data_IF_636644081790
#
_entry.id   IF_636644081790
#
_cell.length_a   1.000
_cell.length_b   1.000
_cell.length_c   1.000
_cell.angle_alpha   90.00
_cell.angle_beta   90.00
_cell.angle_gamma   90.00
#
_symmetry.space_group_name_H-M   'P 1'
#
loop_
_entity.id
_entity.type
_entity.pdbx_description
1 polymer ?
#
# COMPACT_ATOMS: atom_id res chain seq x y z
N UNK A 1 -19.74 63.97 -1.03
CA UNK A 1 -20.12 62.44 -1.55
C UNK A 1 -19.16 61.77 -1.91
N UNK A 2 -18.46 60.62 -1.46
CA UNK A 2 -17.80 59.88 -1.42
C UNK A 2 -17.78 58.43 -2.19
N UNK A 3 -17.45 57.86 -3.26
CA UNK A 3 -18.10 56.73 -3.62
C UNK A 3 -17.08 55.81 -3.20
N UNK A 4 -18.30 54.94 -2.50
CA UNK A 4 -17.86 53.42 -1.76
C UNK A 4 -17.49 52.33 -2.64
N UNK A 5 -16.05 52.60 -2.81
CA UNK A 5 -15.51 50.95 -3.15
C UNK A 5 -16.07 49.63 -2.59
N UNK A 6 -16.48 49.02 -3.38
CA UNK A 6 -17.15 47.79 -3.29
C UNK A 6 -16.22 46.63 -3.84
N UNK A 7 -14.76 46.29 -2.96
CA UNK A 7 -14.10 44.73 -2.57
C UNK A 7 -15.26 44.40 -2.89
N UNK A 8 -14.23 43.71 -4.10
CA UNK A 8 -15.05 42.14 -4.82
C UNK A 8 -14.55 41.14 -4.15
N UNK A 9 -15.17 40.41 -3.18
CA UNK A 9 -14.35 39.44 -2.65
C UNK A 9 -13.34 38.30 -3.57
N UNK A 10 -12.39 38.87 -3.53
CA UNK A 10 -11.46 37.55 -4.22
C UNK A 10 -11.28 36.61 -3.46
N UNK A 11 -12.31 35.62 -3.20
CA UNK A 11 -12.35 34.34 -2.57
C UNK A 11 -11.57 33.65 -3.83
N UNK A 12 -10.14 33.21 -3.61
CA UNK A 12 -9.38 32.35 -4.87
C UNK A 12 -10.95 31.36 -4.56
N UNK A 13 -11.40 30.46 -5.86
CA UNK A 13 -12.04 29.14 -5.79
C UNK A 13 -10.96 28.10 -5.18
N UNK A 14 -11.45 27.91 -3.99
CA UNK A 14 -11.00 26.71 -3.01
C UNK A 14 -11.15 25.28 -3.91
N UNK A 15 -10.41 24.99 -4.96
CA UNK A 15 -10.41 23.72 -5.53
C UNK A 15 -9.19 23.43 -4.38
N UNK A 16 -9.35 22.46 -3.44
CA UNK A 16 -8.96 21.72 -2.84
C UNK A 16 -8.50 20.17 -3.87
N UNK A 17 -7.18 20.28 -3.86
CA UNK A 17 -6.57 19.19 -4.60
C UNK A 17 -7.24 18.13 -4.24
N UNK A 18 -7.50 17.78 -2.95
CA UNK A 18 -8.40 16.85 -2.71
C UNK A 18 -9.83 16.41 -2.75
N UNK A 19 -10.25 17.24 -2.71
CA UNK A 19 -11.71 17.34 -3.13
C UNK A 19 -12.60 16.69 -4.36
N UNK A 20 -11.10 16.91 -5.29
CA UNK A 20 -11.47 16.32 -6.55
C UNK A 20 -11.13 14.87 -6.41
N UNK A 21 -10.16 14.27 -5.99
CA UNK A 21 -9.76 13.17 -5.13
C UNK A 21 -10.61 12.23 -4.77
N UNK A 22 -12.14 12.82 -3.53
CA UNK A 22 -12.56 12.32 -2.68
C UNK A 22 -13.17 11.23 -3.28
N UNK A 23 -13.83 11.12 -4.40
CA UNK A 23 -14.61 10.15 -5.34
C UNK A 23 -13.82 8.78 -5.53
N UNK A 24 -12.20 9.02 -5.94
CA UNK A 24 -11.29 8.12 -6.24
C UNK A 24 -11.17 7.37 -4.31
N UNK A 25 -10.88 8.09 -3.76
CA UNK A 25 -10.68 7.96 -2.70
C UNK A 25 -11.75 6.83 -1.98
N UNK A 26 -13.06 6.91 -2.45
CA UNK A 26 -14.06 6.57 -1.83
C UNK A 26 -14.11 4.84 -2.68
N UNK A 27 -14.05 5.27 -4.09
CA UNK A 27 -13.59 3.59 -5.04
C UNK A 27 -12.92 2.70 -4.51
N UNK A 28 -11.91 3.18 -3.73
CA UNK A 28 -10.78 2.60 -3.79
C UNK A 28 -11.12 1.73 -1.99
N UNK A 29 -12.12 2.78 -1.86
CA UNK A 29 -12.24 2.10 -0.16
C UNK A 29 -13.10 0.95 0.01
N UNK A 30 -13.95 1.24 -1.14
CA UNK A 30 -15.23 0.33 -1.44
C UNK A 30 -14.46 -0.94 -1.96
N UNK A 31 -13.99 -0.82 -3.57
CA UNK A 31 -12.72 -2.10 -3.59
C UNK A 31 -12.18 -2.70 -2.63
N UNK A 32 -11.71 -2.27 -1.36
CA UNK A 32 -11.09 -2.54 -0.35
C UNK A 32 -11.56 -3.47 0.35
N UNK A 33 -12.78 -2.79 0.70
CA UNK A 33 -14.07 -3.80 1.13
C UNK A 33 -14.65 -4.91 0.56
N UNK A 34 -14.87 -4.45 -0.33
CA UNK A 34 -14.90 -5.60 -1.95
C UNK A 34 -14.09 -7.11 -1.69
N UNK A 35 -13.29 -6.65 -2.08
CA UNK A 35 -11.96 -7.79 -1.76
C UNK A 35 -11.07 -8.18 -0.39
N UNK A 36 -12.07 -7.56 0.80
CA UNK A 36 -11.21 -8.03 1.28
C UNK A 36 -11.99 -9.26 2.10
N UNK A 37 -12.41 -10.28 1.51
CA UNK A 37 -13.43 -11.21 2.23
C UNK A 37 -12.78 -12.70 2.20
N UNK A 38 -12.63 -12.96 3.44
CA UNK A 38 -12.36 -14.39 4.23
C UNK A 38 -13.61 -15.54 4.61
N UNK A 39 -13.43 -16.48 4.52
CA UNK A 39 -14.12 -17.36 5.67
C UNK A 39 -13.78 -17.31 7.12
N UNK A 40 -12.48 -17.26 7.32
CA UNK A 40 -11.42 -17.58 7.82
C UNK A 40 -11.80 -15.89 9.15
N UNK A 41 -12.05 -15.90 10.08
CA UNK A 41 -12.29 -15.11 11.14
C UNK A 41 -11.21 -14.44 11.65
N UNK A 42 -9.93 -15.44 11.51
CA UNK A 42 -8.79 -14.62 11.95
C UNK A 42 -8.22 -13.42 10.79
N UNK A 43 -8.45 -14.14 9.69
CA UNK A 43 -7.92 -13.22 8.42
C UNK A 43 -8.10 -12.02 8.38
N UNK A 44 -9.76 -12.27 8.58
CA UNK A 44 -10.52 -10.91 8.73
C UNK A 44 -10.36 -10.05 9.82
N UNK A 45 -9.73 -10.59 10.99
CA UNK A 45 -9.89 -9.14 11.95
C UNK A 45 -7.92 -9.32 11.86
N UNK A 46 -7.20 -9.72 11.88
CA UNK A 46 -5.92 -9.39 11.51
C UNK A 46 -5.65 -8.64 10.30
N UNK A 47 -6.10 -8.79 9.25
CA UNK A 47 -6.34 -7.42 8.01
C UNK A 47 -6.69 -6.74 8.24
N UNK A 48 -7.99 -6.52 9.17
CA UNK A 48 -8.75 -5.25 9.45
C UNK A 48 -8.20 -4.31 10.22
N UNK A 49 -6.78 -4.79 11.03
CA UNK A 49 -6.23 -4.28 11.90
C UNK A 49 -5.22 -3.95 11.31
N UNK A 50 -4.17 -4.24 10.26
CA UNK A 50 -3.52 -3.95 9.82
C UNK A 50 -3.62 -2.37 8.59
N UNK A 51 -5.17 -2.98 8.10
CA UNK A 51 -5.72 -1.69 7.35
C UNK A 51 -6.10 -0.71 7.63
N UNK A 52 -6.61 -0.64 9.16
CA UNK A 52 -7.24 0.55 10.03
C UNK A 52 -5.73 1.00 10.63
N UNK A 53 -4.37 0.75 11.02
CA UNK A 53 -3.43 1.60 11.50
C UNK A 53 -3.00 2.50 10.40
N UNK A 54 -4.43 2.98 9.95
CA UNK A 54 -4.16 4.22 9.67
C UNK A 54 -3.34 4.26 7.94
N UNK A 55 -4.05 5.60 7.31
CA UNK A 55 -3.36 5.67 6.14
C UNK A 55 -3.72 6.52 5.46
N UNK A 56 -3.07 7.64 4.52
CA UNK A 56 -3.87 8.50 3.29
C UNK A 56 -4.10 7.62 2.27
N UNK A 57 -4.06 6.62 1.98
CA UNK A 57 -4.38 5.59 0.79
C UNK A 57 -3.52 6.30 -0.51
N UNK A 58 -2.47 6.47 -0.35
CA UNK A 58 -1.29 7.37 -1.68
C UNK A 58 -0.92 6.57 -2.48
N UNK A 59 -0.67 5.12 -1.99
CA UNK A 59 -0.20 4.44 -3.39
C UNK A 59 -1.39 3.46 -4.19
N UNK A 60 -2.50 3.15 -4.03
CA UNK A 60 -3.64 3.01 -4.65
C UNK A 60 -4.43 4.57 -5.25
N UNK A 61 -4.01 5.60 -4.78
CA UNK A 61 -4.25 6.65 -5.18
C UNK A 61 -3.11 7.37 -6.50
N UNK A 62 -2.29 7.12 -6.31
CA UNK A 62 -1.60 6.92 -7.17
C UNK A 62 -1.48 6.44 -8.39
N UNK A 63 -1.75 4.55 -8.11
CA UNK A 63 -1.64 3.96 -8.97
C UNK A 63 -3.00 4.78 -10.13
N UNK A 64 -3.93 4.81 -9.63
CA UNK A 64 -5.31 5.50 -10.45
C UNK A 64 -5.13 6.54 -11.24
N UNK A 65 -4.52 7.71 -9.71
CA UNK A 65 -3.52 9.20 -11.25
C UNK A 65 -2.95 8.16 -12.30
N UNK A 66 -1.93 7.55 -12.09
CA UNK A 66 -1.14 7.13 -13.13
C UNK A 66 -1.52 6.47 -14.38
N UNK A 67 -2.84 5.52 -14.18
CA UNK A 67 -3.64 5.20 -15.18
C UNK A 67 -4.48 6.33 -16.10
N UNK A 68 -4.80 7.49 -15.37
CA UNK A 68 -5.59 8.84 -15.93
C UNK A 68 -4.52 9.39 -17.10
N UNK A 69 -3.53 9.23 -16.24
CA UNK A 69 -1.95 10.17 -17.18
C UNK A 69 -1.72 9.30 -18.37
N UNK A 70 -2.02 7.85 -18.66
CA UNK A 70 -1.73 7.25 -19.00
C UNK A 70 -2.97 6.74 -20.37
N UNK A 71 -3.79 7.27 -20.29
CA UNK A 71 -5.31 7.32 -20.91
C UNK A 71 -5.42 6.02 -20.60
N UNK A 72 -5.29 5.31 -19.89
CA UNK A 72 -6.24 3.96 -19.92
C UNK A 72 -7.63 4.06 -20.10
N UNK A 73 -8.10 3.16 -20.17
CA UNK A 73 -9.73 3.18 -21.34
C UNK A 73 -10.43 1.54 -20.38
N UNK A 74 -9.28 0.99 -19.35
CA UNK A 74 -10.07 -0.18 -18.90
C UNK A 74 -10.81 0.11 -17.24
N UNK A 75 -10.93 -1.08 -17.15
CA UNK A 75 -12.14 -0.87 -15.74
C UNK A 75 -11.39 -1.67 -14.70
N UNK A 76 -10.21 -1.68 -14.75
CA UNK A 76 -9.26 -2.56 -13.60
C UNK A 76 -8.55 -1.54 -12.39
N UNK A 77 -8.75 -0.34 -13.38
CA UNK A 77 -7.47 0.95 -12.13
C UNK A 77 -7.93 0.48 -10.56
N UNK A 78 -9.47 0.66 -9.98
CA UNK A 78 -9.15 0.51 -8.71
C UNK A 78 -8.95 -1.03 -8.13
N UNK A 79 -9.45 -2.05 -8.96
CA UNK A 79 -8.60 -3.23 -8.57
C UNK A 79 -7.89 -3.04 -8.39
N UNK A 80 -6.74 -2.99 -9.54
CA UNK A 80 -5.34 -2.90 -9.55
C UNK A 80 -4.49 -1.62 -8.83
N UNK A 81 -4.87 -0.57 -8.19
CA UNK A 81 -4.86 0.20 -7.23
C UNK A 81 -4.66 -0.91 -5.90
N UNK A 82 -5.60 -1.08 -5.15
CA UNK A 82 -5.37 -1.86 -3.85
C UNK A 82 -4.58 -3.01 -3.83
N UNK A 83 -4.27 -3.44 -5.33
CA UNK A 83 -2.66 -4.66 -5.21
C UNK A 83 -1.31 -3.88 -4.37
N UNK A 84 -1.46 -2.98 -4.63
CA UNK A 84 -0.75 -1.80 -3.87
C UNK A 84 -0.61 -1.95 -2.46
N UNK A 85 -1.62 -1.57 -1.69
CA UNK A 85 -2.05 -1.94 -0.44
C UNK A 85 -2.26 -2.99 -0.01
N UNK A 86 -2.12 -4.36 -0.33
CA UNK A 86 -2.60 -5.35 0.40
C UNK A 86 -0.77 -5.85 0.14
N UNK A 87 -0.30 -5.97 -0.69
CA UNK A 87 1.26 -5.97 -1.11
C UNK A 87 1.73 -5.68 -0.01
N UNK A 88 1.31 -4.19 0.30
CA UNK A 88 1.98 -2.94 1.22
C UNK A 88 1.61 -3.32 2.60
N UNK A 89 0.34 -4.20 3.30
CA UNK A 89 0.06 -4.63 4.46
C UNK A 89 0.33 -6.01 4.64
N UNK A 90 1.06 -6.69 3.64
CA UNK A 90 1.68 -8.22 3.96
C UNK A 90 2.87 -7.80 3.87
N UNK A 91 3.70 -6.71 3.45
CA UNK A 91 5.23 -6.56 4.37
C UNK A 91 5.42 -5.95 5.50
N UNK A 92 4.08 -4.80 5.80
CA UNK A 92 4.25 -4.67 7.24
C UNK A 92 3.59 -5.65 8.11
N UNK A 93 2.88 -6.73 7.94
CA UNK A 93 3.23 -7.94 8.86
C UNK A 93 4.57 -8.62 8.95
N UNK A 94 5.14 -8.92 7.25
CA UNK A 94 6.14 -9.87 7.63
C UNK A 94 6.97 -9.26 8.18
N UNK A 95 7.51 -7.95 8.16
CA UNK A 95 8.74 -6.83 8.92
C UNK A 95 8.42 -7.18 10.09
N UNK A 96 6.88 -6.90 10.81
CA UNK A 96 6.92 -7.06 12.34
C UNK A 96 7.43 -8.28 12.85
N UNK A 97 7.30 -9.30 12.09
CA UNK A 97 7.67 -10.81 12.42
C UNK A 97 9.11 -11.22 12.36
N UNK A 98 9.80 -10.06 11.31
CA UNK A 98 11.24 -10.43 11.03
C UNK A 98 12.49 -9.74 11.77
N UNK A 99 11.37 -8.31 12.10
CA UNK A 99 11.89 -7.46 13.22
C UNK A 99 11.79 -7.23 14.47
N UNK A 100 10.85 -8.16 14.94
CA UNK A 100 10.45 -8.51 16.58
C UNK A 100 9.84 -7.10 17.14
N UNK A 101 8.73 -6.65 16.14
CA UNK A 101 8.79 -5.09 16.31
C UNK A 101 7.45 -5.52 17.77
N UNK A 102 7.56 -4.94 18.88
CA UNK A 102 6.34 -5.09 20.08
C UNK A 102 5.72 -3.93 19.31
N UNK A 103 5.57 -2.81 18.76
CA UNK A 103 4.91 -1.45 18.35
C UNK A 103 4.98 -1.23 17.16
N UNK A 104 3.61 -0.95 16.33
CA UNK A 104 3.33 0.02 15.14
C UNK A 104 2.92 0.86 15.14
N UNK A 105 3.27 2.01 15.10
CA UNK A 105 2.29 3.66 15.02
C UNK A 105 1.79 3.73 16.17
N UNK A 106 2.40 3.41 17.06
CA UNK A 106 1.83 3.41 18.97
C UNK A 106 0.86 2.46 19.10
N UNK A 107 0.40 1.65 18.59
CA UNK A 107 -0.16 0.42 18.70
C UNK A 107 0.91 -0.95 19.19
N UNK A 108 0.16 -2.17 19.97
CA UNK A 108 0.80 -3.22 19.88
C UNK A 108 0.84 -3.47 18.27
N UNK A 109 2.42 -4.27 17.79
CA UNK A 109 2.54 -5.07 16.15
C UNK A 109 0.96 -6.24 16.06
N UNK A 110 0.86 -6.58 15.19
CA UNK A 110 0.02 -7.71 14.96
C UNK A 110 0.36 -9.12 15.37
N UNK A 111 2.13 -9.18 15.20
CA UNK A 111 2.74 -10.74 15.98
C UNK A 111 2.84 -10.56 17.86
N UNK A 112 2.66 -8.96 18.23
CA UNK A 112 2.15 -9.03 19.85
C UNK A 112 0.79 -9.69 19.86
N UNK A 113 -0.06 -9.10 19.32
CA UNK A 113 -1.33 -9.45 19.21
C UNK A 113 -1.71 -11.13 18.89
N UNK A 114 -1.72 -11.27 17.90
CA UNK A 114 -1.70 -12.47 17.69
C UNK A 114 -0.64 -13.75 17.24
N UNK A 115 0.53 -13.49 17.57
CA UNK A 115 1.81 -14.64 16.98
C UNK A 115 2.28 -14.23 16.32
N UNK A 116 3.34 -14.66 15.57
CA UNK A 116 4.28 -14.48 14.86
C UNK A 116 3.85 -15.70 13.68
N UNK A 117 3.09 -17.12 13.90
CA UNK A 117 2.60 -17.80 12.96
C UNK A 117 1.29 -17.25 12.20
N UNK A 118 0.23 -16.61 13.00
CA UNK A 118 -0.38 -16.06 12.09
C UNK A 118 -0.16 -15.05 11.54
N UNK A 119 0.05 -14.26 11.35
CA UNK A 119 0.74 -12.86 11.21
C UNK A 119 1.87 -13.23 9.96
N UNK A 120 2.54 -13.71 9.92
CA UNK A 120 3.21 -14.85 8.21
C UNK A 120 2.32 -15.75 7.63
N UNK A 121 0.88 -16.41 8.06
CA UNK A 121 -0.15 -16.42 7.41
C UNK A 121 -0.91 -15.77 6.53
N UNK A 122 -0.95 -14.73 7.57
CA UNK A 122 -2.29 -13.10 6.85
C UNK A 122 -1.14 -12.74 6.15
N UNK A 123 -0.41 -12.40 6.45
CA UNK A 123 0.93 -11.51 5.00
C UNK A 123 0.84 -12.86 3.58
N UNK A 124 0.35 -13.39 3.92
CA UNK A 124 1.44 -14.99 2.82
C UNK A 124 -0.62 -14.32 1.59
N UNK A 125 -1.53 -14.55 2.77
CA UNK A 125 -2.77 -14.64 2.53
C UNK A 125 -3.31 -12.85 1.25
N UNK A 126 -2.57 -11.88 1.68
CA UNK A 126 -3.00 -10.84 1.20
C UNK A 126 -2.15 -10.73 0.05
N UNK A 127 -0.59 -11.35 0.12
CA UNK A 127 0.26 -11.47 -1.22
C UNK A 127 -0.69 -12.21 -1.80
N UNK A 128 -1.00 -13.76 -1.77
CA UNK A 128 -1.91 -14.24 -2.73
C UNK A 128 -2.74 -13.66 -3.36
N UNK A 129 -3.44 -12.89 -2.78
CA UNK A 129 -4.91 -12.14 -3.40
C UNK A 129 -4.69 -11.02 -4.06
N UNK A 130 -3.25 -10.45 -3.89
CA UNK A 130 -2.58 -9.48 -5.01
C UNK A 130 -2.84 -10.08 -5.98
N UNK A 131 -1.81 -11.25 -6.30
CA UNK A 131 -1.45 -11.95 -7.18
C UNK A 131 -2.69 -12.16 -7.86
N UNK A 132 -4.01 -12.75 -7.19
CA UNK A 132 -4.90 -13.12 -7.66
C UNK A 132 -6.16 -11.98 -8.39
N UNK A 133 -6.10 -10.63 -8.07
CA UNK A 133 -6.45 -9.56 -8.45
C UNK A 133 -5.78 -8.97 -9.32
N UNK A 134 -4.84 -9.65 -9.43
CA UNK A 134 -3.65 -9.08 -10.58
C UNK A 134 -4.19 -9.76 -11.83
N UNK A 135 -3.97 -11.33 -11.40
CA UNK A 135 -4.49 -12.22 -12.73
C UNK A 135 -6.11 -11.82 -13.35
N UNK A 136 -7.12 -11.06 -12.77
CA UNK A 136 -8.06 -11.48 -13.15
C UNK A 136 -8.20 -10.26 -14.11
N UNK A 137 -7.04 -9.16 -14.05
CA UNK A 137 -7.02 -8.07 -15.05
C UNK A 137 -6.81 -8.79 -16.69
N UNK A 138 -6.44 -10.14 -16.32
CA UNK A 138 -6.42 -10.81 -17.84
C UNK A 138 -5.03 -10.30 -18.38
N UNK A 139 -4.04 -9.04 -18.08
CA UNK A 139 -3.03 -8.67 -18.64
C UNK A 139 -1.78 -9.49 -17.88
N UNK A 140 -0.60 -10.21 -18.76
CA UNK A 140 0.50 -10.92 -18.02
C UNK A 140 1.77 -10.00 -18.34
N UNK A 141 1.62 -9.06 -18.83
CA UNK A 141 2.63 -7.85 -18.77
C UNK A 141 2.31 -7.05 -17.20
N UNK A 142 0.82 -6.64 -16.45
CA UNK A 142 1.15 -6.32 -15.19
C UNK A 142 1.61 -7.57 -13.92
N UNK A 143 1.10 -8.39 -14.28
CA UNK A 143 1.82 -9.75 -13.51
C UNK A 143 3.02 -9.83 -13.23
N UNK A 144 3.52 -9.68 -14.52
CA UNK A 144 5.07 -10.06 -14.05
C UNK A 144 5.68 -8.79 -13.71
N UNK A 145 5.38 -7.60 -13.63
CA UNK A 145 5.95 -6.69 -13.65
C UNK A 145 5.97 -6.34 -11.56
N UNK A 146 4.57 -7.33 -11.49
CA UNK A 146 4.19 -7.19 -10.22
C UNK A 146 5.17 -8.31 -9.45
N UNK A 147 5.80 -9.33 -10.04
CA UNK A 147 6.07 -10.41 -9.69
C UNK A 147 7.46 -10.23 -9.54
N UNK A 148 7.89 -9.64 -10.88
CA UNK A 148 9.26 -8.98 -10.77
C UNK A 148 9.97 -7.98 -9.65
N UNK A 149 8.84 -7.07 -9.45
CA UNK A 149 8.86 -6.20 -8.24
C UNK A 149 8.63 -6.80 -6.64
N UNK A 150 7.88 -7.88 -6.38
CA UNK A 150 8.05 -8.44 -5.27
C UNK A 150 9.42 -9.43 -4.84
N UNK A 151 9.64 -9.84 -6.41
CA UNK A 151 11.09 -10.90 -5.82
C UNK A 151 12.17 -10.00 -5.82
N UNK A 152 12.26 -8.87 -6.13
CA UNK A 152 13.24 -7.71 -5.92
C UNK A 152 12.96 -7.47 -4.35
N UNK A 153 11.56 -6.72 -4.00
CA UNK A 153 11.69 -6.32 -2.74
C UNK A 153 12.12 -7.56 -2.02
N UNK A 154 12.06 -8.71 -2.06
CA UNK A 154 12.29 -10.20 -1.43
C UNK A 154 13.84 -10.48 -0.76
N UNK A 155 14.18 -10.06 -2.34
CA UNK A 155 15.85 -10.18 -2.31
C UNK A 155 16.58 -8.99 -1.67
N UNK A 156 15.72 -7.56 -1.48
CA UNK A 156 16.29 -6.50 -1.16
C UNK A 156 16.28 -6.50 0.72
N UNK A 157 15.24 -7.03 1.25
CA UNK A 157 14.95 -7.53 2.63
C UNK A 157 16.28 -8.71 3.29
N UNK A 158 16.19 -9.90 2.13
CA UNK A 158 17.59 -11.02 2.78
C UNK A 158 18.53 -10.11 2.96
N UNK A 159 18.94 -9.23 1.72
CA UNK A 159 20.56 -8.42 1.63
C UNK A 159 20.55 -7.56 2.83
N UNK A 160 19.12 -7.06 3.23
CA UNK A 160 19.34 -6.05 4.55
C UNK A 160 19.46 -7.06 5.58
N UNK A 161 19.09 -8.16 6.01
CA UNK A 161 18.96 -8.99 7.41
C UNK A 161 20.76 -9.40 6.83
N UNK A 162 20.98 -10.03 6.05
CA UNK A 162 22.58 -10.62 6.47
C UNK A 162 23.67 -9.37 6.74
N UNK A 163 23.13 -7.72 6.19
CA UNK A 163 24.11 -6.44 6.34
C UNK A 163 23.91 -5.97 7.92
N UNK A 164 22.35 -6.35 8.30
CA UNK A 164 22.54 -5.77 9.29
C UNK A 164 23.30 -5.42 10.74
N UNK A 165 23.96 -6.43 10.89
CA UNK A 165 25.47 -6.33 11.41
C UNK A 165 26.47 -6.15 11.04
N UNK A 166 26.80 -5.54 9.51
CA UNK A 166 27.75 -5.65 9.37
C UNK A 166 27.77 -3.89 8.92
N UNK A 167 29.29 -3.54 10.05
CA UNK A 167 29.46 -1.92 10.39
C UNK A 167 30.29 -1.70 9.08
N UNK A 168 30.65 -1.98 8.30
CA UNK A 168 31.84 -2.13 7.08
C UNK A 168 31.48 -2.57 6.24
N UNK A 169 29.96 -2.02 5.85
CA UNK A 169 28.71 -2.48 4.69
C UNK A 169 29.74 -1.45 3.72
N UNK A 170 29.85 -1.90 2.26
CA UNK A 170 30.17 -0.55 1.28
C UNK A 170 29.03 0.11 1.09
N UNK A 171 29.47 0.94 0.24
CA UNK A 171 28.23 2.11 -0.23
C UNK A 171 27.29 1.48 -1.29
N UNK A 172 28.13 0.76 -1.95
CA UNK A 172 27.73 0.27 -3.10
C UNK A 172 26.86 -0.71 -2.88
N UNK A 173 27.03 -1.76 -1.86
CA UNK A 173 26.17 -2.27 -1.46
C UNK A 173 24.60 -2.13 -0.49
N UNK A 174 24.82 -0.71 -0.32
CA UNK A 174 23.80 -0.10 0.45
C UNK A 174 22.96 0.30 -0.55
N UNK A 175 23.77 0.97 -1.21
CA UNK A 175 22.59 0.92 -2.58
C UNK A 175 22.10 0.50 -3.26
N UNK A 176 22.73 -1.08 -3.52
CA UNK A 176 21.82 -2.37 -3.99
C UNK A 176 20.74 -2.65 -3.25
N UNK A 177 21.08 -2.77 -1.81
CA UNK A 177 19.56 -2.95 -0.69
C UNK A 177 18.28 -1.92 -1.17
N UNK A 178 18.90 -0.81 -1.02
CA UNK A 178 18.12 0.27 -0.98
C UNK A 178 16.94 0.30 -2.30
N UNK A 179 17.96 0.18 -3.66
CA UNK A 179 17.48 -0.03 -4.82
C UNK A 179 16.36 -1.08 -4.98
N UNK A 180 16.61 -2.41 -4.41
CA UNK A 180 15.40 -3.49 -4.10
C UNK A 180 14.87 -3.51 -3.15
N UNK A 181 14.62 -2.58 -2.36
CA UNK A 181 13.82 -2.41 -1.31
C UNK A 181 12.94 -1.58 -1.71
#
# INVERSE_FOLDING_TARGET
LSPKSTAKDLTPPQYSFFGQLDDDLQRIEEEIKKNLHSSVPLIALVTRYIMRSGGKRLRPLMMVLASRLSNYQGNYQYALSIVFEYLHAATLLHDDVVDNAELRRGRPSANTLWGNAAVVLVGDFLLATSFLLTVMSGNLEILKVLSETTTSMAEGEVLQLINSDNLEISEEDYIEVITRK
#
